data_IF_146845956541
#
_entry.id   IF_146845956541
#
_cell.length_a   1.000
_cell.length_b   1.000
_cell.length_c   1.000
_cell.angle_alpha   90.00
_cell.angle_beta   90.00
_cell.angle_gamma   90.00
#
_symmetry.space_group_name_H-M   'P 1'
#
loop_
_entity.id
_entity.type
_entity.pdbx_description
1 polymer ?
#
# COMPACT_ATOMS: atom_id res chain seq x y z
N UNK A 1 2.91 26.07 23.85
CA UNK A 1 1.99 26.76 22.81
C UNK A 1 2.21 27.53 21.51
N UNK A 2 3.18 27.15 21.31
CA UNK A 2 3.66 27.76 19.94
C UNK A 2 4.31 27.05 18.82
N UNK A 3 4.89 25.83 19.49
CA UNK A 3 5.22 24.78 18.85
C UNK A 3 4.43 24.06 18.43
N UNK A 4 2.99 23.75 17.98
CA UNK A 4 2.10 23.09 18.03
C UNK A 4 1.11 24.29 16.47
N UNK A 5 1.30 25.39 16.84
CA UNK A 5 0.81 26.66 15.39
C UNK A 5 1.79 26.31 14.30
N UNK A 6 3.25 25.84 14.39
CA UNK A 6 4.65 25.77 13.32
C UNK A 6 3.94 24.30 12.31
N UNK A 7 3.15 23.70 12.80
CA UNK A 7 2.43 22.31 12.04
C UNK A 7 1.61 22.66 11.08
N UNK A 8 0.69 23.75 11.66
CA UNK A 8 -0.80 23.73 11.39
C UNK A 8 -1.19 25.13 10.70
N UNK A 9 -0.01 26.10 11.04
CA UNK A 9 -0.54 27.55 10.61
C UNK A 9 -0.23 27.75 8.63
N UNK A 10 -0.12 26.60 8.14
CA UNK A 10 0.36 26.70 6.79
C UNK A 10 -0.46 26.78 5.92
N UNK A 11 -1.92 27.52 5.39
CA UNK A 11 -2.27 27.45 4.82
C UNK A 11 -3.46 26.43 4.12
N UNK A 12 -4.81 26.67 4.82
CA UNK A 12 -5.86 25.82 4.51
C UNK A 12 -6.08 25.43 3.19
N UNK A 13 -6.29 25.79 2.11
CA UNK A 13 -5.99 25.56 0.88
C UNK A 13 -4.78 24.73 0.38
N UNK A 14 -3.55 25.21 0.82
CA UNK A 14 -1.95 24.28 1.12
C UNK A 14 -1.88 23.23 1.16
N UNK A 15 -2.73 22.73 2.35
CA UNK A 15 -2.68 21.52 2.63
C UNK A 15 -3.37 20.55 2.17
N UNK A 16 -4.70 21.15 1.85
CA UNK A 16 -5.48 20.46 0.56
C UNK A 16 -5.38 19.99 -0.45
N UNK A 17 -4.02 20.47 -1.01
CA UNK A 17 -3.48 21.07 -2.87
C UNK A 17 -2.42 19.40 -2.04
N UNK A 18 -1.74 19.88 -0.95
CA UNK A 18 -0.45 18.90 -0.46
C UNK A 18 -1.38 16.95 -0.44
N UNK A 19 -2.63 17.26 0.54
CA UNK A 19 -3.04 15.78 0.96
C UNK A 19 -4.00 14.78 -0.97
N UNK A 20 -4.37 16.35 -1.55
CA UNK A 20 -4.09 15.66 -3.05
C UNK A 20 -3.04 14.93 -3.88
N UNK A 21 -1.74 15.42 -4.02
CA UNK A 21 -0.56 15.30 -4.57
C UNK A 21 -0.18 13.94 -4.11
N UNK A 22 -0.01 13.98 -2.82
CA UNK A 22 0.01 12.80 -1.90
C UNK A 22 -0.74 11.49 -2.44
N UNK A 23 -2.16 11.56 -2.25
CA UNK A 23 -2.90 10.48 -3.00
C UNK A 23 -2.70 10.29 -4.27
N UNK A 24 -2.28 10.84 -5.35
CA UNK A 24 -1.99 10.65 -6.34
C UNK A 24 -0.56 10.06 -6.51
N UNK A 25 0.11 10.30 -5.91
CA UNK A 25 1.59 9.54 -5.50
C UNK A 25 1.60 8.19 -5.30
N UNK A 26 0.52 8.51 -3.97
CA UNK A 26 0.03 6.82 -3.30
C UNK A 26 -0.44 5.92 -4.52
N UNK A 27 -1.59 6.47 -5.18
CA UNK A 27 -1.94 5.62 -6.40
C UNK A 27 -1.35 5.26 -7.46
N UNK A 28 -0.57 6.39 -8.04
CA UNK A 28 0.47 5.81 -8.82
C UNK A 28 1.75 4.28 -8.21
N UNK A 29 2.28 4.43 -7.44
CA UNK A 29 3.10 3.84 -6.24
C UNK A 29 2.70 2.34 -6.52
N UNK A 30 1.66 2.25 -5.91
CA UNK A 30 0.36 1.26 -5.48
C UNK A 30 0.21 0.45 -6.83
N UNK A 31 -0.46 1.47 -7.98
CA UNK A 31 -0.88 0.81 -9.49
C UNK A 31 0.87 0.30 -9.89
N UNK A 32 1.84 0.73 -9.85
CA UNK A 32 2.68 0.52 -9.89
C UNK A 32 3.42 -1.47 -9.82
N UNK A 33 3.12 -0.90 -8.04
CA UNK A 33 3.39 -2.03 -7.62
C UNK A 33 2.94 -3.49 -7.92
N UNK A 34 1.17 -3.40 -7.97
CA UNK A 34 -0.07 -4.32 -8.38
C UNK A 34 0.48 -4.97 -9.95
N UNK A 35 0.70 -3.42 -10.95
CA UNK A 35 1.32 -3.83 -12.59
C UNK A 35 2.12 -4.68 -12.65
N UNK A 36 3.15 -4.46 -12.02
CA UNK A 36 4.80 -5.01 -11.99
C UNK A 36 4.19 -6.74 -11.25
N UNK A 37 4.00 -6.74 -10.43
CA UNK A 37 3.82 -7.95 -9.40
C UNK A 37 3.01 -8.79 -10.71
N UNK A 38 1.75 -8.41 -10.98
CA UNK A 38 0.48 -9.04 -11.66
C UNK A 38 1.22 -9.84 -12.81
N UNK A 39 2.01 -8.89 -13.44
CA UNK A 39 2.86 -9.20 -15.11
C UNK A 39 4.08 -10.37 -14.70
N UNK A 40 4.23 -10.43 -13.53
CA UNK A 40 5.45 -10.91 -13.18
C UNK A 40 4.97 -12.25 -13.76
N UNK A 41 5.10 -12.93 -14.39
CA UNK A 41 5.72 -14.44 -15.05
C UNK A 41 6.84 -14.84 -15.95
N UNK A 42 7.50 -16.05 -14.79
CA UNK A 42 8.42 -16.35 -15.27
C UNK A 42 8.73 -17.84 -15.77
N UNK A 43 8.70 -18.11 -16.85
CA UNK A 43 8.48 -19.92 -17.01
C UNK A 43 10.25 -20.80 -17.55
N UNK A 44 10.66 -21.28 -16.62
CA UNK A 44 11.76 -22.16 -16.58
C UNK A 44 11.60 -23.59 -17.05
N UNK A 45 12.53 -24.25 -17.99
CA UNK A 45 12.84 -25.49 -17.90
C UNK A 45 14.09 -26.15 -17.08
N UNK A 46 13.06 -26.28 -15.79
CA UNK A 46 14.39 -27.35 -14.69
C UNK A 46 14.20 -28.55 -14.90
N UNK A 47 15.33 -28.91 -14.71
CA UNK A 47 15.50 -30.54 -14.30
C UNK A 47 15.28 -30.77 -12.99
N UNK A 48 13.92 -31.44 -13.17
CA UNK A 48 13.32 -32.13 -11.71
C UNK A 48 13.64 -33.72 -10.96
N UNK A 49 13.91 -33.96 -12.02
CA UNK A 49 14.52 -35.34 -11.66
C UNK A 49 15.92 -35.96 -12.37
N UNK A 50 16.49 -37.40 -12.29
CA UNK A 50 17.90 -37.82 -13.07
C UNK A 50 17.23 -39.29 -13.09
N UNK A 51 16.04 -40.04 -13.61
CA UNK A 51 16.05 -41.66 -13.44
C UNK A 51 16.81 -42.10 -14.09
N UNK A 52 18.26 -42.98 -13.51
CA UNK A 52 19.19 -43.27 -14.35
C UNK A 52 20.59 -42.24 -15.06
N UNK A 53 20.79 -42.19 -16.20
CA UNK A 53 21.04 -41.54 -16.66
C UNK A 53 20.29 -40.57 -17.95
N UNK A 54 19.03 -40.43 -17.86
CA UNK A 54 18.15 -39.07 -18.23
C UNK A 54 17.88 -37.92 -17.53
N UNK A 55 17.76 -36.74 -17.75
CA UNK A 55 17.62 -35.86 -17.38
C UNK A 55 15.93 -35.33 -17.80
N UNK A 56 14.88 -35.16 -16.71
CA UNK A 56 13.57 -34.75 -16.48
C UNK A 56 13.64 -33.72 -16.72
N UNK A 57 13.13 -33.11 -17.84
CA UNK A 57 13.17 -31.72 -18.04
C UNK A 57 11.93 -31.41 -17.32
N UNK A 58 11.41 -30.30 -16.29
CA UNK A 58 10.46 -30.29 -15.55
C UNK A 58 9.91 -28.59 -16.29
N UNK A 59 9.00 -28.19 -16.60
CA UNK A 59 8.70 -26.89 -17.07
C UNK A 59 8.15 -26.61 -15.86
N UNK A 60 8.68 -25.70 -14.74
CA UNK A 60 8.49 -25.24 -13.84
C UNK A 60 7.78 -23.65 -13.52
N UNK A 61 6.67 -23.39 -14.07
CA UNK A 61 6.37 -21.90 -13.91
C UNK A 61 6.19 -21.19 -12.55
N UNK A 62 7.02 -20.26 -12.25
CA UNK A 62 6.96 -19.42 -11.63
C UNK A 62 6.06 -18.24 -11.36
N UNK A 63 4.51 -18.49 -11.13
CA UNK A 63 3.46 -17.53 -11.32
C UNK A 63 3.13 -16.82 -10.10
N UNK A 64 2.79 -15.61 -10.20
CA UNK A 64 2.27 -14.94 -8.77
C UNK A 64 1.29 -15.90 -8.15
N UNK A 65 0.26 -16.15 -9.25
CA UNK A 65 -0.71 -16.79 -8.86
C UNK A 65 -0.60 -18.77 -8.27
N UNK A 66 0.63 -18.81 -8.02
CA UNK A 66 1.25 -20.02 -7.21
C UNK A 66 1.62 -19.69 -5.61
N UNK A 67 1.70 -18.31 -5.70
CA UNK A 67 2.25 -18.05 -4.38
C UNK A 67 0.99 -16.88 -3.61
N UNK A 68 -0.02 -17.36 -2.55
CA UNK A 68 -0.94 -16.94 -2.11
C UNK A 68 -0.52 -15.50 -1.25
N UNK A 69 0.38 -15.39 -0.87
CA UNK A 69 1.04 -14.27 -0.40
C UNK A 69 1.50 -12.87 -1.43
N UNK A 70 1.99 -13.23 -2.66
CA UNK A 70 1.71 -12.53 -4.06
C UNK A 70 0.62 -12.43 -4.71
N UNK A 71 -0.01 -12.85 -4.24
CA UNK A 71 -1.85 -12.94 -4.60
C UNK A 71 -2.40 -11.64 -3.90
N UNK A 72 -2.29 -11.89 -2.48
CA UNK A 72 -2.59 -10.80 -1.54
C UNK A 72 -1.98 -9.50 -1.83
N UNK A 73 -0.90 -9.47 -1.74
CA UNK A 73 0.15 -7.72 -2.10
C UNK A 73 -1.05 -7.46 -3.53
N UNK A 74 -0.83 -8.60 -4.61
CA UNK A 74 -1.51 -7.66 -5.63
C UNK A 74 -3.12 -7.08 -5.14
N UNK A 75 -3.94 -7.86 -4.61
CA UNK A 75 -5.27 -7.39 -4.19
C UNK A 75 -5.11 -6.11 -3.33
N UNK A 76 -4.65 -6.27 -2.17
CA UNK A 76 -4.45 -5.14 -1.54
C UNK A 76 -4.29 -3.88 -2.21
N UNK A 77 -2.68 -4.30 -3.13
CA UNK A 77 -2.62 -2.61 -3.73
C UNK A 77 -4.01 -1.93 -4.44
N UNK A 78 -4.61 -3.59 -5.24
CA UNK A 78 -5.92 -2.92 -6.40
C UNK A 78 -6.24 -2.20 -5.42
N UNK A 79 -7.08 -3.02 -4.23
CA UNK A 79 -8.32 -2.23 -3.14
C UNK A 79 -7.49 -0.61 -2.78
N UNK A 80 -6.30 -0.70 -2.30
CA UNK A 80 -6.05 0.69 -2.81
C UNK A 80 -5.97 1.58 -3.11
N UNK A 81 -5.67 1.32 -4.68
CA UNK A 81 -5.77 1.66 -5.97
C UNK A 81 -6.80 2.41 -6.07
N UNK A 82 -7.95 1.72 -6.18
CA UNK A 82 -9.42 1.74 -6.16
C UNK A 82 -9.93 3.15 -4.71
N UNK A 83 -9.14 3.18 -4.16
CA UNK A 83 -10.44 3.71 -2.87
C UNK A 83 -9.28 4.94 -3.30
N UNK A 84 -8.20 5.12 -3.23
CA UNK A 84 -7.52 6.57 -3.60
C UNK A 84 -7.86 6.96 -4.71
N UNK A 85 -8.47 6.61 -6.11
CA UNK A 85 -8.99 7.18 -7.09
C UNK A 85 -10.21 7.71 -6.73
N UNK A 86 -11.17 6.80 -6.16
CA UNK A 86 -12.33 7.45 -5.69
C UNK A 86 -12.27 8.49 -4.67
N UNK A 87 -11.66 8.44 -3.61
CA UNK A 87 -10.97 9.96 -3.17
C UNK A 87 -10.48 10.65 -3.90
N UNK A 88 -9.62 10.78 -4.89
CA UNK A 88 -9.63 11.79 -5.47
C UNK A 88 -10.82 12.53 -6.25
N UNK A 89 -11.74 11.40 -7.36
CA UNK A 89 -12.92 12.09 -7.25
C UNK A 89 -13.62 12.63 -6.81
N UNK A 90 -14.09 11.99 -5.58
CA UNK A 90 -15.30 12.94 -4.31
C UNK A 90 -14.92 14.10 -3.82
N UNK A 91 -12.99 14.26 -4.01
CA UNK A 91 -12.62 15.78 -3.99
C UNK A 91 -12.83 16.61 -5.22
N UNK A 92 -12.84 16.26 -6.32
CA UNK A 92 -12.59 17.20 -7.11
C UNK A 92 -14.39 17.29 -7.39
N UNK A 93 -15.19 16.17 -7.26
CA UNK A 93 -17.07 16.61 -7.69
C UNK A 93 -17.97 17.06 -6.33
N UNK A 94 -17.26 16.59 -5.50
CA UNK A 94 -18.49 17.03 -3.86
C UNK A 94 -17.91 18.40 -3.34
N UNK A 95 -17.69 19.61 -3.70
CA UNK A 95 -17.35 21.13 -3.21
C UNK A 95 -18.05 21.30 -2.33
N UNK A 96 -19.45 20.72 -2.37
CA UNK A 96 -21.08 21.58 -1.98
C UNK A 96 -21.70 20.60 -0.96
N UNK A 97 -21.27 19.21 -0.05
CA UNK A 97 -21.70 18.23 0.68
C UNK A 97 -21.91 18.59 2.26
N UNK A 98 -22.72 19.06 2.63
CA UNK A 98 -22.99 19.64 4.07
C UNK A 98 -22.38 18.93 5.64
N UNK A 99 -22.18 17.92 5.00
CA UNK A 99 -21.55 16.97 6.13
C UNK A 99 -20.45 16.74 6.57
N UNK A 100 -19.65 17.67 6.96
CA UNK A 100 -18.00 17.73 6.91
C UNK A 100 -17.69 16.74 8.21
N UNK A 101 -18.18 16.44 9.61
CA UNK A 101 -17.56 16.06 10.28
C UNK A 101 -17.73 14.62 9.73
N UNK A 102 -18.75 13.72 9.69
CA UNK A 102 -19.05 12.47 9.63
C UNK A 102 -18.11 12.27 8.44
N UNK A 103 -18.02 12.41 7.38
CA UNK A 103 -17.36 12.64 6.09
C UNK A 103 -15.48 12.25 6.42
N UNK A 104 -15.04 13.60 7.46
CA UNK A 104 -13.95 13.59 7.68
C UNK A 104 -13.17 12.20 8.52
N UNK A 105 -14.53 11.98 9.47
CA UNK A 105 -14.09 10.95 10.14
C UNK A 105 -13.96 8.99 9.48
N UNK A 106 -15.14 9.00 8.27
CA UNK A 106 -15.50 8.31 7.47
C UNK A 106 -13.74 8.05 6.64
N UNK A 107 -13.61 9.23 5.94
CA UNK A 107 -12.21 9.04 5.43
C UNK A 107 -10.89 8.60 5.60
N UNK A 108 -10.82 9.40 7.27
CA UNK A 108 -9.52 8.83 8.17
C UNK A 108 -9.56 7.46 8.67
N UNK A 109 -10.80 6.90 8.46
CA UNK A 109 -10.82 5.37 9.29
C UNK A 109 -10.49 4.45 8.11
N UNK A 110 -11.15 5.30 7.15
CA UNK A 110 -10.95 4.03 5.61
C UNK A 110 -8.93 4.50 5.28
N UNK A 111 -9.15 5.56 4.97
CA UNK A 111 -7.80 5.48 4.97
C UNK A 111 -6.40 4.33 5.87
N UNK A 112 -6.49 4.78 7.40
CA UNK A 112 -6.18 3.69 8.05
C UNK A 112 -6.25 2.55 8.03
N UNK A 113 -7.41 2.18 7.32
CA UNK A 113 -7.43 0.74 7.35
C UNK A 113 -6.82 -0.41 5.90
N UNK A 114 -6.72 0.97 4.84
CA UNK A 114 -5.89 0.71 3.07
C UNK A 114 -4.18 0.64 4.31
N UNK A 115 -3.87 1.78 4.75
CA UNK A 115 -2.47 2.27 5.14
C UNK A 115 -2.16 0.37 6.00
N UNK A 116 -2.89 -0.43 6.71
CA UNK A 116 -2.81 -1.11 7.18
C UNK A 116 -2.97 -2.39 6.66
N UNK A 117 -3.61 -2.73 5.51
CA UNK A 117 -3.63 -3.81 4.66
C UNK A 117 -2.93 -3.32 3.39
N UNK A 118 -2.28 -2.58 3.22
CA UNK A 118 -0.99 -2.77 2.05
C UNK A 118 0.29 -3.16 2.96
N UNK A 119 0.48 -2.56 4.49
CA UNK A 119 1.34 -2.98 4.98
C UNK A 119 1.27 -4.68 5.45
N UNK A 120 0.35 -5.33 5.67
CA UNK A 120 0.32 -6.36 5.52
C UNK A 120 0.86 -7.33 4.47
N UNK A 121 0.27 -6.78 3.78
CA UNK A 121 0.54 -7.25 2.42
C UNK A 121 1.58 -7.42 1.83
N UNK A 122 2.53 -5.96 1.87
CA UNK A 122 3.62 -5.99 1.82
C UNK A 122 5.19 -7.08 2.75
N UNK A 123 4.23 -6.74 3.86
CA UNK A 123 5.64 -7.91 4.76
C UNK A 123 5.31 -9.15 4.42
N UNK A 124 3.85 -9.66 4.38
CA UNK A 124 3.71 -11.06 3.53
C UNK A 124 4.81 -11.25 2.54
N UNK A 125 4.58 -10.42 1.27
CA UNK A 125 5.16 -10.43 -0.01
C UNK A 125 6.61 -10.42 0.23
N UNK A 126 7.66 -9.47 1.16
CA UNK A 126 9.00 -9.64 1.73
C UNK A 126 8.88 -10.94 2.58
N UNK A 127 8.21 -11.95 3.06
CA UNK A 127 8.93 -13.05 4.16
C UNK A 127 8.38 -14.12 2.83
N UNK A 128 8.00 -13.90 2.13
CA UNK A 128 8.07 -14.54 0.87
C UNK A 128 9.14 -14.74 0.05
N UNK A 129 9.52 -13.53 -0.37
CA UNK A 129 10.37 -13.07 -1.16
C UNK A 129 11.96 -13.42 -0.45
N UNK A 130 12.22 -13.66 0.91
CA UNK A 130 13.09 -13.65 1.62
C UNK A 130 13.38 -15.30 1.77
N UNK A 131 12.63 -16.27 1.78
CA UNK A 131 12.45 -17.67 1.29
C UNK A 131 12.84 -17.81 0.38
N UNK A 132 12.25 -17.30 -0.56
CA UNK A 132 12.92 -17.35 -2.01
C UNK A 132 14.14 -17.27 -2.37
N UNK A 133 14.76 -15.80 -2.17
CA UNK A 133 16.32 -15.59 -1.75
C UNK A 133 17.23 -16.44 -1.17
N UNK A 134 16.90 -16.68 -0.07
CA UNK A 134 18.32 -17.09 0.85
C UNK A 134 17.34 -19.06 1.39
N UNK A 135 16.12 -19.09 1.09
CA UNK A 135 15.77 -20.24 1.46
C UNK A 135 15.78 -20.72 2.71
N UNK A 136 15.19 -21.95 3.25
CA UNK A 136 15.54 -22.59 4.60
C UNK A 136 15.80 -24.16 4.27
N UNK A 137 16.55 -24.46 4.86
CA UNK A 137 17.32 -25.97 5.19
C UNK A 137 16.23 -26.56 6.06
N UNK A 138 16.24 -26.27 7.49
CA UNK A 138 15.51 -26.18 8.36
C UNK A 138 13.98 -26.97 7.59
N UNK A 139 13.59 -26.37 6.42
CA UNK A 139 12.22 -26.49 6.39
C UNK A 139 12.20 -27.48 5.05
N UNK A 140 13.58 -27.63 4.64
CA UNK A 140 14.13 -28.14 3.20
C UNK A 140 13.30 -27.01 1.87
N UNK A 141 13.46 -26.05 2.58
CA UNK A 141 12.95 -25.07 1.37
C UNK A 141 14.39 -24.73 0.17
N UNK A 142 14.34 -24.74 -0.66
CA UNK A 142 15.36 -24.52 -1.65
C UNK A 142 14.87 -23.06 -2.09
N UNK A 143 16.38 -22.60 -2.61
CA UNK A 143 16.45 -21.02 -3.20
C UNK A 143 15.63 -21.34 -4.45
N UNK A 144 14.41 -20.17 -4.86
CA UNK A 144 13.87 -20.21 -5.89
C UNK A 144 14.69 -18.77 -6.69
N UNK A 145 15.15 -18.09 -6.25
CA UNK A 145 15.92 -16.87 -6.87
C UNK A 145 17.11 -17.07 -8.02
N UNK A 146 18.03 -17.98 -7.35
CA UNK A 146 19.21 -18.68 -8.31
C UNK A 146 18.64 -19.08 -9.75
N UNK A 147 17.33 -19.39 -9.40
CA UNK A 147 16.93 -20.26 -11.07
C UNK A 147 15.65 -19.36 -11.60
N UNK A 148 15.29 -18.10 -11.31
CA UNK A 148 14.15 -17.25 -12.00
C UNK A 148 14.76 -16.11 -11.32
N UNK A 149 15.51 -15.75 -11.35
CA UNK A 149 16.46 -14.29 -11.18
C UNK A 149 15.35 -13.31 -11.82
N UNK A 150 15.10 -12.94 -12.79
CA UNK A 150 14.16 -11.78 -13.62
C UNK A 150 13.15 -11.69 -12.84
N UNK A 151 12.50 -12.96 -12.73
CA UNK A 151 11.54 -12.56 -11.58
C UNK A 151 11.52 -11.95 -10.71
N UNK A 152 12.75 -12.75 -9.83
CA UNK A 152 13.24 -11.80 -8.27
C UNK A 152 13.85 -10.58 -8.61
N UNK A 153 13.92 -10.26 -9.13
CA UNK A 153 14.73 -8.56 -9.54
C UNK A 153 12.99 -7.45 -9.67
N UNK A 154 12.57 -8.37 -10.71
CA UNK A 154 10.66 -7.33 -10.99
C UNK A 154 10.07 -7.85 -9.55
N UNK A 155 10.12 -8.79 -9.10
CA UNK A 155 9.33 -8.77 -7.66
C UNK A 155 10.18 -7.99 -6.49
N UNK A 156 11.05 -8.29 -6.52
CA UNK A 156 12.20 -6.59 -5.77
C UNK A 156 11.47 -5.50 -5.91
N UNK A 157 12.05 -5.61 -7.20
CA UNK A 157 11.19 -3.97 -7.65
C UNK A 157 9.31 -3.48 -7.06
N UNK A 158 8.88 -4.49 -7.88
CA UNK A 158 7.38 -3.86 -6.94
C UNK A 158 7.28 -3.92 -5.59
N UNK A 159 7.93 -4.63 -4.90
CA UNK A 159 7.83 -4.82 -3.48
C UNK A 159 8.34 -3.19 -2.85
N UNK A 160 9.39 -2.90 -3.39
CA UNK A 160 10.43 -1.13 -3.08
C UNK A 160 9.13 -0.45 -3.90
N UNK A 161 8.58 -0.51 -4.52
CA UNK A 161 7.30 0.34 -4.83
C UNK A 161 6.31 0.43 -3.76
N UNK A 162 5.25 -1.18 -3.46
CA UNK A 162 5.05 -1.09 -2.70
C UNK A 162 5.13 -0.63 -0.96
N UNK A 163 6.36 -0.42 -0.57
CA UNK A 163 7.13 0.32 0.60
C UNK A 163 7.02 1.53 0.36
N UNK A 164 7.52 2.11 -0.55
CA UNK A 164 7.19 3.74 -0.64
C UNK A 164 5.52 3.96 -1.00
N UNK A 165 4.77 3.11 -1.40
CA UNK A 165 3.00 3.25 -1.07
C UNK A 165 2.59 3.05 0.11
N UNK A 166 3.33 2.32 1.20
CA UNK A 166 2.73 1.80 2.77
C UNK A 166 3.55 3.50 2.96
N UNK A 167 4.52 4.03 2.94
CA UNK A 167 4.86 4.96 3.69
C UNK A 167 4.16 6.70 3.46
N UNK A 168 3.88 6.48 1.89
CA UNK A 168 2.49 7.54 1.44
C UNK A 168 1.45 7.49 1.98
N UNK A 169 0.84 6.11 2.43
CA UNK A 169 -0.55 5.47 2.61
C UNK A 169 -0.45 6.11 3.84
N UNK A 170 0.77 5.98 5.08
CA UNK A 170 1.12 6.74 6.49
C UNK A 170 0.79 7.68 6.69
N UNK A 171 1.51 8.25 5.83
CA UNK A 171 1.50 10.03 5.79
C UNK A 171 -0.22 10.76 5.55
N UNK A 172 -0.51 10.19 4.03
CA UNK A 172 -1.93 10.55 4.15
C UNK A 172 -2.67 10.51 5.07
N UNK A 173 -2.85 8.76 5.77
CA UNK A 173 -3.31 8.74 7.36
C UNK A 173 -2.83 9.88 8.18
N UNK A 174 -2.27 10.47 8.74
CA UNK A 174 -1.21 10.99 9.86
C UNK A 174 -1.71 12.61 8.87
N UNK A 175 -1.91 13.23 7.94
CA UNK A 175 -2.46 14.62 7.48
C UNK A 175 -4.29 14.22 7.62
N UNK A 176 -4.77 13.17 7.47
CA UNK A 176 -6.02 13.12 7.58
C UNK A 176 -6.56 13.04 9.37
N UNK A 177 -6.49 12.47 10.05
CA UNK A 177 -6.49 12.68 11.83
C UNK A 177 -5.98 13.83 12.11
N UNK A 178 -4.69 14.59 11.73
CA UNK A 178 -4.91 15.67 12.19
C UNK A 178 -6.03 16.69 11.51
N UNK A 179 -6.42 16.46 10.28
CA UNK A 179 -7.42 16.99 10.35
C UNK A 179 -9.03 16.93 11.02
N UNK A 180 -9.06 15.43 11.14
CA UNK A 180 -9.99 15.65 12.09
C UNK A 180 -9.94 16.17 13.45
N UNK A 181 -8.54 15.78 14.34
CA UNK A 181 -8.51 16.45 15.55
C UNK A 181 -8.42 17.80 15.49
N UNK A 182 -8.00 18.98 14.45
CA UNK A 182 -8.28 20.02 14.73
C UNK A 182 -9.87 20.42 14.57
N UNK A 183 -10.78 19.73 13.37
CA UNK A 183 -12.29 20.10 13.39
C UNK A 183 -12.82 19.47 14.77
N UNK A 184 -12.40 18.62 15.43
CA UNK A 184 -12.99 18.32 16.44
C UNK A 184 -12.55 19.44 17.58
N UNK A 185 -11.50 19.43 17.76
CA UNK A 185 -10.98 20.75 18.91
C UNK A 185 -11.60 21.79 18.49
N UNK A 186 -12.21 22.29 17.17
CA UNK A 186 -12.95 23.65 17.29
C UNK A 186 -13.98 23.54 17.62
N UNK A 187 -14.94 22.45 16.74
CA UNK A 187 -16.26 22.02 17.52
C UNK A 187 -16.53 22.20 19.15
N UNK A 188 -15.67 21.37 19.77
CA UNK A 188 -15.38 21.63 21.01
C UNK A 188 -15.41 22.98 22.12
N UNK A 189 -14.41 23.85 21.01
CA UNK A 189 -14.31 25.14 21.73
C UNK A 189 -15.65 26.32 21.43
N UNK A 190 -16.27 25.63 19.76
CA UNK A 190 -17.57 26.87 19.33
C UNK A 190 -18.84 26.58 20.18
N UNK A 191 -18.71 25.02 20.77
CA UNK A 191 -20.00 24.19 21.92
C UNK A 191 -19.43 25.31 23.19
N UNK A 192 -18.28 25.24 23.83
CA UNK A 192 -18.04 25.95 25.37
C UNK A 192 -18.36 27.15 25.12
N UNK A 193 -18.01 28.10 24.23
CA UNK A 193 -18.39 29.04 24.02
C UNK A 193 -20.09 29.54 24.08
N UNK A 194 -20.56 28.96 23.32
CA UNK A 194 -22.08 29.10 22.96
C UNK A 194 -22.70 28.54 24.53
N UNK A 195 -21.93 28.03 25.67
CA UNK A 195 -22.81 27.41 26.81
C UNK A 195 -22.30 28.75 27.68
N UNK A 196 -21.45 29.63 27.64
CA UNK A 196 -20.80 30.65 28.43
C UNK A 196 -21.75 32.19 28.13
N UNK A 197 -22.76 31.88 27.41
CA UNK A 197 -23.92 33.01 26.78
C UNK A 197 -24.84 32.75 26.94
#
# INVERSE_FOLDING_TARGET
MAREKIVVAGGTTKSWKLLLGLRIFAFMATLAAAIVMSLNKETKTLVVATIGTLPIKATLTAKFQHTPAFVFFVIANVMVSFHNLLMIVLQIFSRKLEYKGVRLLSIAILDMLNATLVSAAANAAVFVAELGKNGNKHAKWNKVCDRFATYCDHGAGALIAAFAGVILMLLVSSVSISRLLINSKHLSTTATTTAVV
#
